data_IF_027052176076
#
_entry.id   IF_027052176076
#
_cell.length_a   1.000
_cell.length_b   1.000
_cell.length_c   1.000
_cell.angle_alpha   90.00
_cell.angle_beta   90.00
_cell.angle_gamma   90.00
#
_symmetry.space_group_name_H-M   'P 1'
#
loop_
_entity.id
_entity.type
_entity.pdbx_description
1 polymer ?
#
# COMPACT_ATOMS: atom_id res chain seq x y z
N UNK A 1 12.92 -0.45 -33.56
CA UNK A 1 11.88 -0.70 -32.78
C UNK A 1 11.74 -0.60 -31.97
N UNK A 2 11.29 0.40 -30.75
CA UNK A 2 11.43 0.67 -29.74
C UNK A 2 9.80 1.29 -28.81
N UNK A 3 9.25 0.87 -29.09
CA UNK A 3 7.61 1.71 -29.60
C UNK A 3 6.97 0.80 -28.37
N UNK A 4 7.35 -0.72 -27.88
CA UNK A 4 5.99 -1.55 -27.62
C UNK A 4 6.06 -1.77 -26.33
N UNK A 5 7.18 -1.14 -25.23
CA UNK A 5 7.27 -1.00 -23.96
C UNK A 5 6.44 0.00 -23.19
N UNK A 6 6.52 0.97 -23.74
CA UNK A 6 6.72 2.45 -23.03
C UNK A 6 4.87 2.48 -23.01
N UNK A 7 4.16 1.97 -23.36
CA UNK A 7 2.89 1.63 -22.90
C UNK A 7 2.31 0.86 -21.67
N UNK A 8 3.03 -0.21 -21.28
CA UNK A 8 2.95 -0.69 -20.49
C UNK A 8 3.37 -0.33 -19.08
N UNK A 9 4.09 0.85 -18.94
CA UNK A 9 4.41 1.67 -18.10
C UNK A 9 3.78 2.91 -17.61
N UNK A 10 2.53 3.55 -18.58
CA UNK A 10 1.98 4.21 -18.33
C UNK A 10 1.46 4.68 -16.79
N UNK A 11 1.57 5.53 -16.02
CA UNK A 11 0.96 5.86 -14.70
C UNK A 11 -0.41 5.82 -14.75
N UNK A 12 -1.52 5.10 -14.34
CA UNK A 12 -2.75 4.99 -14.48
C UNK A 12 -2.83 6.78 -13.59
N UNK A 13 -3.63 7.60 -14.57
CA UNK A 13 -3.85 8.82 -14.29
C UNK A 13 -5.54 8.79 -13.58
N UNK A 14 -5.18 9.19 -12.04
CA UNK A 14 -6.68 9.16 -11.59
C UNK A 14 -7.45 10.45 -11.87
N UNK A 15 -8.53 10.12 -12.16
CA UNK A 15 -9.61 10.84 -12.67
C UNK A 15 -10.39 11.46 -11.02
N UNK A 16 -11.18 12.74 -11.59
CA UNK A 16 -11.88 13.15 -10.35
C UNK A 16 -13.44 11.93 -10.52
N UNK A 17 -14.40 12.67 -9.54
CA UNK A 17 -15.36 11.83 -9.51
C UNK A 17 -16.53 13.18 -9.95
N UNK A 18 -17.19 12.67 -11.16
CA UNK A 18 -17.70 13.66 -11.52
C UNK A 18 -19.39 13.72 -10.59
N UNK A 19 -20.05 13.03 -9.84
CA UNK A 19 -21.21 13.66 -9.28
C UNK A 19 -21.21 12.91 -7.91
N UNK A 20 -20.33 13.85 -6.99
CA UNK A 20 -19.73 13.53 -5.76
C UNK A 20 -21.45 13.10 -4.93
N UNK A 21 -21.44 11.75 -3.82
CA UNK A 21 -22.63 11.78 -2.88
C UNK A 21 -22.02 13.24 -1.78
N UNK A 22 -23.62 13.29 -1.53
CA UNK A 22 -23.75 14.51 -0.47
C UNK A 22 -22.63 14.34 0.58
N UNK A 23 -22.00 15.83 1.05
CA UNK A 23 -21.29 15.86 2.27
C UNK A 23 -20.17 15.58 1.59
N UNK A 24 -19.47 15.21 0.35
CA UNK A 24 -18.08 15.23 0.16
C UNK A 24 -17.35 15.69 -1.18
N UNK A 25 -18.29 17.03 -1.71
CA UNK A 25 -18.17 17.76 -2.50
C UNK A 25 -16.73 18.46 -2.57
N UNK A 26 -15.89 18.54 -1.71
CA UNK A 26 -14.94 19.40 -1.82
C UNK A 26 -13.29 18.13 -1.10
N UNK A 27 -13.66 16.94 -1.50
CA UNK A 27 -12.86 15.79 -0.45
C UNK A 27 -12.32 15.47 -1.72
N UNK A 28 -10.53 15.09 -1.91
CA UNK A 28 -10.24 14.43 -2.72
C UNK A 28 -10.71 12.84 -2.80
N UNK A 29 -11.44 12.28 -3.96
CA UNK A 29 -11.83 11.70 -4.11
C UNK A 29 -11.46 10.81 -5.80
N UNK A 30 -10.60 9.61 -5.34
CA UNK A 30 -10.11 8.86 -6.54
C UNK A 30 -11.65 7.93 -6.90
N UNK A 31 -11.58 7.80 -8.07
CA UNK A 31 -12.22 7.24 -9.03
C UNK A 31 -11.73 5.19 -8.65
N UNK A 32 -12.99 4.38 -7.58
CA UNK A 32 -11.95 3.47 -7.26
C UNK A 32 -12.40 2.54 -8.73
N UNK A 33 -13.01 2.85 -9.64
CA UNK A 33 -13.49 1.72 -11.12
C UNK A 33 -12.23 1.76 -11.67
N UNK A 34 -11.51 3.24 -11.45
CA UNK A 34 -9.84 2.33 -12.44
C UNK A 34 -8.82 2.03 -11.66
N UNK A 35 -9.09 1.85 -10.33
CA UNK A 35 -8.17 0.91 -9.76
C UNK A 35 -8.53 -1.18 -9.91
N UNK A 36 -9.70 -0.70 -9.90
CA UNK A 36 -10.55 -2.61 -9.87
C UNK A 36 -10.35 -2.72 -11.43
N UNK A 37 -10.19 -1.84 -12.49
CA UNK A 37 -10.40 -2.52 -14.02
C UNK A 37 -8.94 -2.66 -13.91
N UNK A 38 -7.97 -1.55 -13.56
CA UNK A 38 -6.29 -2.28 -13.11
C UNK A 38 -6.13 -3.62 -12.54
N UNK A 39 -6.73 -3.68 -11.62
CA UNK A 39 -6.63 -5.04 -11.00
C UNK A 39 -6.08 -6.09 -11.24
N UNK A 40 -6.54 -7.00 -12.69
CA UNK A 40 -6.24 -8.02 -12.93
C UNK A 40 -4.76 -7.71 -13.74
N UNK A 41 -4.24 -6.93 -14.35
CA UNK A 41 -2.93 -6.51 -14.65
C UNK A 41 -1.92 -5.93 -13.86
N UNK A 42 -2.41 -5.84 -12.39
CA UNK A 42 -1.38 -4.85 -11.31
C UNK A 42 -1.02 -6.23 -11.02
N UNK A 43 -2.28 -7.70 -10.77
CA UNK A 43 -1.69 -9.14 -10.15
C UNK A 43 -1.05 -9.51 -11.37
N UNK A 44 -0.79 -9.33 -12.42
CA UNK A 44 -0.22 -10.02 -13.31
C UNK A 44 1.55 -9.69 -13.39
N UNK A 45 1.75 -7.91 -13.26
CA UNK A 45 3.14 -7.47 -12.72
C UNK A 45 3.32 -8.62 -11.77
N UNK A 46 3.06 -8.07 -10.71
CA UNK A 46 2.87 -8.47 -9.72
C UNK A 46 3.52 -9.96 -9.30
N UNK A 47 3.26 -10.64 -10.41
CA UNK A 47 4.10 -11.67 -10.07
C UNK A 47 5.46 -12.17 -10.99
N UNK A 48 5.53 -10.98 -11.63
CA UNK A 48 7.15 -10.73 -12.40
C UNK A 48 7.80 -9.69 -11.43
N UNK A 49 7.56 -8.95 -10.67
CA UNK A 49 8.09 -8.42 -9.20
C UNK A 49 7.48 -7.28 -8.65
N UNK A 50 7.79 -6.69 -7.57
CA UNK A 50 7.16 -5.33 -6.77
C UNK A 50 6.53 -4.24 -7.85
N UNK A 51 5.00 -4.17 -7.52
CA UNK A 51 4.87 -2.94 -8.43
C UNK A 51 4.89 -1.75 -7.26
N UNK A 52 4.87 -0.48 -7.45
CA UNK A 52 5.34 0.63 -6.62
C UNK A 52 3.61 1.46 -7.34
N UNK A 53 2.88 1.37 -6.40
CA UNK A 53 1.67 2.78 -6.79
C UNK A 53 2.33 3.91 -5.82
N UNK A 54 1.99 5.13 -6.88
CA UNK A 54 1.95 5.91 -6.04
C UNK A 54 0.51 6.74 -5.77
N UNK A 55 0.21 7.56 -4.55
CA UNK A 55 -0.77 8.34 -5.09
C UNK A 55 -0.34 10.28 -4.17
N UNK A 56 -0.95 10.55 -5.53
CA UNK A 56 -0.61 12.32 -4.94
C UNK A 56 0.50 12.54 -5.33
N UNK A 57 1.83 11.26 -5.81
CA UNK A 57 3.10 11.94 -5.81
C UNK A 57 3.83 11.49 -4.62
N UNK A 58 3.58 11.80 -3.26
CA UNK A 58 3.57 11.85 -1.93
C UNK A 58 3.74 10.44 -1.54
N UNK A 59 2.31 9.91 -1.42
CA UNK A 59 2.06 8.17 -0.62
C UNK A 59 2.85 7.31 -1.62
N UNK A 60 3.61 6.41 -1.26
CA UNK A 60 4.13 4.75 -1.87
C UNK A 60 3.71 4.14 -1.31
N UNK A 61 3.03 2.59 -1.79
CA UNK A 61 2.57 1.57 -1.48
C UNK A 61 3.65 0.69 -2.52
N UNK A 62 3.58 -0.79 -1.87
CA UNK A 62 4.34 -1.42 -2.32
C UNK A 62 3.29 -2.79 -2.30
N UNK A 63 2.75 -3.47 -3.56
CA UNK A 63 2.79 -4.33 -3.74
C UNK A 63 3.62 -5.52 -4.15
N UNK A 64 2.97 -6.61 -3.42
CA UNK A 64 4.09 -7.46 -3.41
C UNK A 64 3.08 -8.93 -3.43
N UNK A 65 3.78 -9.77 -4.32
CA UNK A 65 2.90 -11.71 -3.99
C UNK A 65 2.83 -11.64 -2.43
N UNK A 66 2.08 -12.61 -1.54
CA UNK A 66 2.36 -12.58 -0.40
C UNK A 66 3.42 -13.67 0.31
N UNK A 67 3.69 -14.84 -0.47
CA UNK A 67 5.32 -14.98 -0.06
C UNK A 67 6.27 -14.05 0.15
N UNK A 68 6.40 -13.72 -0.76
CA UNK A 68 7.30 -12.44 -1.04
C UNK A 68 7.29 -11.56 0.19
N UNK A 69 6.32 -10.84 0.33
CA UNK A 69 6.07 -9.69 1.33
C UNK A 69 6.39 -10.72 3.00
N UNK A 70 6.03 -11.72 3.25
CA UNK A 70 5.96 -12.54 4.16
C UNK A 70 7.51 -12.85 4.77
N UNK A 71 8.41 -13.14 3.42
CA UNK A 71 9.98 -12.64 3.77
C UNK A 71 10.41 -12.11 3.96
N UNK A 72 10.11 -10.78 3.47
CA UNK A 72 10.45 -9.57 3.57
C UNK A 72 10.31 -8.88 5.17
N UNK A 73 9.25 -9.42 5.52
CA UNK A 73 9.18 -9.50 7.10
C UNK A 73 9.70 -10.39 7.77
N UNK A 74 9.87 -11.35 7.75
CA UNK A 74 10.92 -12.04 8.83
C UNK A 74 12.03 -11.95 8.42
N UNK A 75 12.40 -10.87 7.37
CA UNK A 75 14.14 -10.23 7.67
C UNK A 75 14.24 -9.18 7.64
N UNK A 76 13.06 -8.15 8.23
CA UNK A 76 12.89 -7.63 8.84
C UNK A 76 13.27 -6.93 10.44
N UNK A 77 14.51 -6.50 10.81
CA UNK A 77 14.90 -5.98 12.06
C UNK A 77 13.75 -5.79 12.92
N UNK A 78 13.08 -6.72 13.65
CA UNK A 78 12.58 -6.28 14.95
C UNK A 78 12.30 -4.83 15.38
N UNK A 79 11.17 -4.34 15.79
CA UNK A 79 11.71 -2.74 16.20
C UNK A 79 11.92 -3.45 18.11
N UNK A 80 12.86 -2.75 18.53
CA UNK A 80 13.75 -3.09 19.54
C UNK A 80 12.24 -2.76 20.58
N UNK A 81 11.90 -3.96 21.13
CA UNK A 81 10.63 -4.05 22.40
C UNK A 81 10.89 -3.42 23.29
N UNK A 82 10.80 -1.84 24.02
CA UNK A 82 11.15 -1.80 25.17
C UNK A 82 10.45 -2.78 26.27
N UNK A 83 10.83 -3.76 27.00
CA UNK A 83 9.86 -3.95 28.12
C UNK A 83 9.85 -3.07 28.72
N UNK A 84 8.52 -2.67 29.43
CA UNK A 84 8.04 -1.69 30.30
C UNK A 84 8.13 -2.57 31.48
N UNK A 85 8.99 -2.59 32.44
CA UNK A 85 9.12 -3.28 33.64
C UNK A 85 7.71 -2.81 34.39
N UNK A 86 7.39 -4.21 34.62
CA UNK A 86 5.80 -4.13 34.70
C UNK A 86 5.93 -3.42 36.55
N UNK A 87 5.61 -2.27 36.94
CA UNK A 87 5.73 -2.09 38.76
C UNK A 87 5.24 -3.49 39.27
N UNK A 88 6.49 -3.30 40.02
CA UNK A 88 6.26 -4.67 41.07
C UNK A 88 4.81 -5.15 42.03
N UNK A 89 4.40 -5.41 42.19
CA UNK A 89 3.25 -5.60 43.33
C UNK A 89 3.48 -5.72 44.42
N UNK A 90 3.41 -4.59 45.25
CA UNK A 90 4.17 -4.57 46.82
C UNK A 90 3.70 -5.64 47.63
N UNK A 91 4.72 -6.30 47.73
CA UNK A 91 4.55 -7.93 48.68
C UNK A 91 4.23 -7.54 50.14
N UNK A 92 3.43 -8.06 50.97
CA UNK A 92 2.76 -8.04 52.13
C UNK A 92 3.91 -7.84 52.97
N UNK A 93 3.56 -6.93 53.65
CA UNK A 93 3.62 -6.45 55.09
C UNK A 93 4.33 -7.02 55.83
N UNK A 94 5.29 -7.91 56.59
CA UNK A 94 5.12 -8.60 57.78
C UNK A 94 5.41 -7.93 58.90
#
# INVERSE_FOLDING_TARGET
MSGWRQDEDAAIRSGGVEEPAPGLEGQPRLDMALIEAAVPKLIDHAVGGPVVLTRHGAEAYVLLPLDIWRRVWLSAARPPVVEMEQPGEPGPEA
#
